data_IF_917301198180
#
_entry.id   IF_917301198180
#
_cell.length_a   1.000
_cell.length_b   1.000
_cell.length_c   1.000
_cell.angle_alpha   90.00
_cell.angle_beta   90.00
_cell.angle_gamma   90.00
#
_symmetry.space_group_name_H-M   'P 1'
#
loop_
_entity.id
_entity.type
_entity.pdbx_description
1 polymer ?
#
# COMPACT_ATOMS: atom_id res chain seq x y z
N UNK A 1 31.60 8.32 2.31
CA UNK A 1 31.69 7.33 3.35
C UNK A 1 31.09 6.29 2.35
N UNK A 2 31.25 5.04 2.06
CA UNK A 2 30.35 4.15 1.64
C UNK A 2 29.20 3.92 2.71
N UNK A 3 27.91 3.42 2.93
CA UNK A 3 26.81 2.93 3.48
C UNK A 3 26.97 1.43 3.35
N UNK A 4 27.30 1.36 4.74
CA UNK A 4 26.51 -0.07 5.16
C UNK A 4 25.07 -0.44 5.23
N UNK A 5 24.46 -0.85 3.93
CA UNK A 5 23.51 -1.17 3.55
C UNK A 5 22.60 -2.10 4.45
N UNK A 6 23.53 -2.98 4.40
CA UNK A 6 23.20 -4.32 5.61
C UNK A 6 22.79 -3.74 7.15
N UNK A 7 23.95 -3.15 7.69
CA UNK A 7 23.65 -2.41 8.98
C UNK A 7 22.43 -1.48 9.17
N UNK A 8 22.53 -0.75 8.12
CA UNK A 8 21.31 0.41 8.14
C UNK A 8 20.07 -0.54 8.24
N UNK A 9 19.69 -1.88 7.16
CA UNK A 9 18.60 -2.76 7.53
C UNK A 9 18.36 -3.50 9.01
N UNK A 10 19.31 -3.78 9.55
CA UNK A 10 19.33 -4.43 10.50
C UNK A 10 19.04 -3.65 11.47
N UNK A 11 19.26 -2.38 12.08
CA UNK A 11 19.45 -1.50 12.59
C UNK A 11 18.05 -1.20 12.63
N UNK A 12 17.29 -0.80 11.53
CA UNK A 12 15.45 -0.62 10.81
C UNK A 12 14.64 -1.89 11.42
N UNK A 13 15.19 -3.19 11.17
CA UNK A 13 14.56 -4.01 11.82
C UNK A 13 14.27 -4.23 13.07
N UNK A 14 14.83 -3.90 14.07
CA UNK A 14 15.10 -3.75 15.34
C UNK A 14 13.53 -3.19 15.92
N UNK A 15 13.21 -2.15 14.99
CA UNK A 15 12.78 -1.33 15.32
C UNK A 15 11.27 -0.78 14.71
N UNK A 16 11.12 -1.92 14.81
CA UNK A 16 9.29 -1.48 13.50
C UNK A 16 8.30 -0.92 14.48
N UNK A 17 7.78 -0.31 14.36
CA UNK A 17 6.77 0.46 15.16
C UNK A 17 5.35 1.15 13.95
N UNK A 18 4.50 1.21 14.35
CA UNK A 18 3.29 1.05 13.96
C UNK A 18 2.39 2.58 13.35
N UNK A 19 1.85 2.63 11.68
CA UNK A 19 1.58 4.02 11.37
C UNK A 19 1.16 4.77 12.00
N UNK A 20 1.82 5.89 11.81
CA UNK A 20 1.73 7.08 12.94
C UNK A 20 2.63 7.25 14.56
N UNK A 21 3.09 6.35 14.35
CA UNK A 21 3.97 5.75 15.95
C UNK A 21 5.15 6.09 15.86
N UNK A 22 5.62 5.73 14.34
CA UNK A 22 7.17 5.55 14.15
C UNK A 22 8.25 6.52 14.43
N UNK A 23 7.86 6.86 15.61
CA UNK A 23 8.79 7.67 16.17
C UNK A 23 10.53 7.87 16.42
N UNK A 24 10.74 6.48 16.38
CA UNK A 24 12.40 6.12 16.80
C UNK A 24 12.80 6.12 15.01
N UNK A 25 11.86 5.23 14.31
CA UNK A 25 11.77 5.08 12.73
C UNK A 25 12.76 5.98 11.82
N UNK A 26 11.71 6.88 12.49
CA UNK A 26 11.87 8.41 11.85
C UNK A 26 13.11 8.80 12.56
N UNK A 27 13.13 9.08 13.92
CA UNK A 27 14.70 9.76 14.41
C UNK A 27 15.59 9.17 13.63
N UNK A 28 15.79 7.62 13.17
CA UNK A 28 16.99 6.74 12.96
C UNK A 28 17.48 7.53 11.37
N UNK A 29 16.00 7.44 10.56
CA UNK A 29 16.40 7.95 9.39
C UNK A 29 17.06 9.45 9.13
N UNK A 30 16.33 10.38 10.23
CA UNK A 30 16.63 12.03 10.21
C UNK A 30 18.16 12.25 10.80
N UNK A 31 18.75 11.38 11.43
CA UNK A 31 20.09 11.20 11.50
C UNK A 31 21.12 10.56 10.55
N UNK A 32 21.06 9.29 10.12
CA UNK A 32 21.04 9.38 8.76
C UNK A 32 21.47 10.42 7.16
N UNK A 33 19.91 10.62 6.94
CA UNK A 33 19.64 11.86 6.29
C UNK A 33 20.84 13.21 6.74
N UNK A 34 20.96 13.33 7.90
CA UNK A 34 21.71 14.75 8.41
C UNK A 34 23.27 14.28 7.90
N UNK A 35 23.38 12.86 8.46
CA UNK A 35 25.01 12.91 8.19
C UNK A 35 25.34 12.80 7.06
N UNK A 36 24.70 12.43 5.65
CA UNK A 36 24.66 12.15 4.33
C UNK A 36 24.44 13.59 3.54
N UNK A 37 23.84 14.44 4.21
CA UNK A 37 24.25 16.06 3.39
C UNK A 37 24.44 17.19 4.37
N UNK A 38 25.01 16.88 5.49
CA UNK A 38 25.58 17.90 6.18
C UNK A 38 26.87 18.93 5.38
N UNK A 39 27.05 18.61 4.45
CA UNK A 39 27.85 19.28 3.75
C UNK A 39 26.69 19.61 2.01
N UNK A 40 25.66 19.41 1.88
CA UNK A 40 25.41 19.60 0.59
C UNK A 40 23.98 20.59 0.73
N UNK A 41 24.19 21.96 0.25
CA UNK A 41 23.18 23.30 0.24
C UNK A 41 22.33 23.38 -0.50
N UNK A 42 22.29 21.85 -1.71
CA UNK A 42 21.25 21.94 -2.63
C UNK A 42 20.12 20.83 -1.84
N UNK A 43 20.42 20.28 -0.83
CA UNK A 43 19.29 19.60 -0.03
C UNK A 43 18.66 20.43 1.17
N UNK A 44 17.29 20.22 1.18
CA UNK A 44 16.22 20.95 1.95
C UNK A 44 15.69 20.07 2.51
N UNK A 45 15.07 19.35 4.18
CA UNK A 45 13.96 18.70 4.54
C UNK A 45 13.06 19.20 4.79
N UNK A 46 11.44 18.24 4.96
CA UNK A 46 10.46 18.54 5.87
C UNK A 46 10.29 17.36 6.56
N UNK A 47 9.10 17.11 7.40
CA UNK A 47 8.74 16.30 8.39
C UNK A 47 7.31 16.83 8.15
N UNK A 48 6.07 15.78 8.27
CA UNK A 48 4.91 15.78 8.51
C UNK A 48 4.59 14.75 9.07
N UNK A 49 4.09 14.63 10.38
CA UNK A 49 4.30 13.73 11.80
C UNK A 49 5.25 12.98 11.66
N UNK A 50 5.36 11.64 11.52
CA UNK A 50 6.43 11.05 11.44
C UNK A 50 6.82 10.58 9.89
N UNK A 51 6.57 11.26 9.12
CA UNK A 51 6.85 10.67 7.34
C UNK A 51 8.11 12.16 7.34
N UNK A 52 9.07 11.59 6.18
CA UNK A 52 10.23 12.60 6.17
C UNK A 52 10.03 12.95 4.66
N UNK A 53 10.13 14.33 4.40
CA UNK A 53 10.37 14.44 2.52
C UNK A 53 11.73 15.41 2.82
N UNK A 54 12.76 14.69 1.55
CA UNK A 54 13.96 15.21 1.59
C UNK A 54 13.95 15.66 -0.11
N UNK A 55 14.81 17.15 0.16
CA UNK A 55 14.27 17.69 -1.46
C UNK A 55 15.38 17.99 -1.52
N UNK A 56 15.91 17.11 -3.11
CA UNK A 56 17.22 17.97 -3.64
C UNK A 56 16.75 18.94 -4.98
N UNK A 57 17.41 20.23 -4.45
CA UNK A 57 17.27 21.24 -5.82
C UNK A 57 18.27 20.65 -6.82
N UNK A 58 17.83 20.37 -8.28
CA UNK A 58 18.78 20.62 -9.33
C UNK A 58 19.26 21.71 -9.93
N UNK A 59 20.34 21.54 -10.39
CA UNK A 59 21.54 22.21 -11.11
C UNK A 59 20.13 23.75 -12.52
N UNK A 60 19.54 22.75 -13.10
CA UNK A 60 18.87 23.45 -14.08
C UNK A 60 17.04 22.35 -14.53
N UNK A 61 17.14 22.76 -13.74
CA UNK A 61 15.85 21.64 -13.06
C UNK A 61 14.34 22.36 -14.17
N UNK A 62 13.99 21.40 -14.50
CA UNK A 62 12.81 21.17 -15.46
C UNK A 62 11.72 20.79 -14.90
N UNK A 63 11.73 19.54 -14.35
CA UNK A 63 10.75 18.75 -13.51
C UNK A 63 11.21 18.15 -12.29
N UNK A 64 10.35 17.78 -11.51
CA UNK A 64 11.07 17.33 -9.61
C UNK A 64 10.26 15.41 -9.86
N UNK A 65 11.39 14.74 -9.88
CA UNK A 65 10.99 13.48 -9.57
C UNK A 65 11.01 12.63 -8.61
N UNK A 66 9.93 12.22 -8.16
CA UNK A 66 9.71 11.47 -6.95
C UNK A 66 9.98 10.44 -6.52
N UNK A 67 10.51 9.67 -5.47
CA UNK A 67 10.92 8.56 -4.77
C UNK A 67 10.31 8.16 -3.73
N UNK A 68 9.29 7.32 -3.49
CA UNK A 68 8.42 6.84 -2.67
C UNK A 68 8.95 5.36 -1.45
N UNK A 69 9.18 5.44 -0.78
CA UNK A 69 9.23 4.48 0.50
C UNK A 69 8.44 4.30 1.49
N UNK A 70 7.62 3.45 1.95
CA UNK A 70 6.95 3.75 3.31
C UNK A 70 7.87 3.18 4.43
N UNK A 71 7.60 3.28 6.13
CA UNK A 71 8.37 3.51 6.92
C UNK A 71 7.69 2.94 8.45
N UNK A 72 6.40 1.99 8.30
CA UNK A 72 5.71 1.73 8.98
C UNK A 72 6.17 0.15 9.00
N UNK A 73 5.50 -0.73 10.32
CA UNK A 73 5.61 -1.93 10.88
C UNK A 73 4.36 -2.74 10.81
N UNK A 74 4.10 -3.94 11.28
CA UNK A 74 3.20 -4.51 11.39
C UNK A 74 2.75 -5.07 12.65
N UNK A 75 1.48 -5.02 13.30
CA UNK A 75 1.31 -5.75 14.72
C UNK A 75 1.58 -7.43 14.92
N UNK A 76 2.51 -8.29 14.57
CA UNK A 76 3.08 -9.17 14.44
C UNK A 76 3.75 -9.63 15.03
N UNK A 77 4.05 -10.80 16.07
CA UNK A 77 5.39 -11.59 16.70
C UNK A 77 6.36 -12.41 15.39
N UNK A 78 7.45 -11.52 15.71
CA UNK A 78 8.15 -12.27 14.85
C UNK A 78 9.00 -13.83 15.59
N UNK A 79 8.89 -14.50 14.01
CA UNK A 79 9.53 -15.74 14.67
C UNK A 79 10.82 -16.31 13.76
N UNK A 80 11.67 -15.32 13.24
CA UNK A 80 12.41 -15.23 12.25
C UNK A 80 14.41 -16.18 13.22
N UNK A 81 14.02 -16.16 14.00
CA UNK A 81 15.61 -16.38 14.81
C UNK A 81 16.73 -15.95 14.81
N UNK A 82 16.45 -14.56 13.87
CA UNK A 82 17.00 -13.87 13.65
C UNK A 82 18.04 -13.12 14.73
N UNK A 83 19.35 -12.85 14.88
CA UNK A 83 20.09 -11.97 15.77
C UNK A 83 19.58 -10.45 15.82
N UNK A 84 19.26 -9.85 14.57
CA UNK A 84 18.48 -8.66 14.95
C UNK A 84 17.38 -8.58 14.23
N UNK A 85 16.63 -9.34 15.51
CA UNK A 85 15.23 -9.54 15.20
C UNK A 85 14.26 -8.01 15.52
N UNK A 86 13.30 -7.91 15.61
CA UNK A 86 12.49 -6.83 16.43
C UNK A 86 12.70 -7.04 17.74
N UNK A 87 13.22 -5.40 18.63
CA UNK A 87 13.11 -5.14 19.70
C UNK A 87 11.84 -4.77 20.30
N UNK A 88 11.17 -4.77 19.43
CA UNK A 88 9.51 -4.26 19.89
C UNK A 88 8.45 -5.43 19.76
N UNK A 89 8.52 -5.82 21.41
CA UNK A 89 7.50 -6.96 21.19
C UNK A 89 6.16 -6.82 20.80
N UNK A 90 6.05 -7.93 19.54
CA UNK A 90 4.18 -7.87 19.43
C UNK A 90 4.25 -7.00 17.30
N UNK A 91 5.76 -6.56 17.32
CA UNK A 91 5.88 -5.79 15.93
C UNK A 91 6.88 -5.79 15.18
N UNK A 92 6.29 -6.38 13.53
CA UNK A 92 7.85 -6.85 12.99
C UNK A 92 7.66 -5.90 11.37
N UNK A 93 8.32 -6.09 10.99
CA UNK A 93 8.44 -5.37 9.80
C UNK A 93 8.43 -6.54 8.61
N UNK A 94 7.01 -7.29 8.49
CA UNK A 94 6.91 -8.54 8.24
C UNK A 94 6.52 -8.19 6.38
N UNK A 95 6.40 -6.84 6.21
CA UNK A 95 6.12 -6.49 4.67
C UNK A 95 7.16 -6.08 3.96
N UNK A 96 8.32 -5.53 4.81
CA UNK A 96 9.78 -5.56 3.91
C UNK A 96 10.05 -3.97 4.06
N UNK A 97 9.59 -2.92 5.08
CA UNK A 97 9.78 -1.78 4.58
C UNK A 97 11.13 -1.48 5.53
N UNK A 98 11.72 -2.42 6.41
CA UNK A 98 13.14 -2.09 6.67
C UNK A 98 14.08 -2.09 4.91
N UNK A 99 13.56 -2.59 4.03
CA UNK A 99 14.25 -3.18 2.37
C UNK A 99 13.78 -1.80 2.32
N UNK A 100 12.78 -1.54 1.99
CA UNK A 100 12.62 -0.45 1.18
C UNK A 100 12.86 0.86 1.41
N UNK A 101 13.30 1.30 2.88
CA UNK A 101 14.04 2.69 3.79
C UNK A 101 15.30 2.22 3.55
N UNK A 102 15.94 1.29 3.18
CA UNK A 102 17.85 0.91 3.16
C UNK A 102 17.96 1.46 1.48
N UNK A 103 16.88 0.81 0.91
CA UNK A 103 17.37 0.87 -0.81
C UNK A 103 17.19 2.82 -0.87
N UNK A 104 16.23 3.21 -0.87
CA UNK A 104 15.48 4.90 -0.05
C UNK A 104 16.87 5.64 0.09
N UNK A 105 17.51 5.21 1.10
CA UNK A 105 19.04 5.80 1.89
C UNK A 105 19.84 5.69 0.91
N UNK A 106 20.07 4.82 0.47
CA UNK A 106 20.96 3.83 -0.86
C UNK A 106 21.15 4.38 -1.88
N UNK A 107 20.01 4.92 -2.49
CA UNK A 107 19.56 5.39 -3.45
C UNK A 107 19.49 7.37 -3.52
N UNK A 108 19.27 7.59 -2.13
CA UNK A 108 19.45 9.37 -1.59
C UNK A 108 21.64 9.23 -1.66
N UNK A 109 21.87 8.19 -0.97
CA UNK A 109 23.36 8.80 -1.24
C UNK A 109 24.02 8.93 -2.32
N UNK A 110 23.37 8.28 -3.59
CA UNK A 110 23.71 8.25 -4.85
C UNK A 110 23.61 9.44 -5.51
N UNK A 111 22.51 9.98 -5.07
CA UNK A 111 22.20 11.48 -6.03
C UNK A 111 22.74 12.35 -5.13
N UNK A 112 23.36 12.12 -4.07
CA UNK A 112 24.09 13.32 -3.45
C UNK A 112 25.78 13.25 -3.77
N UNK A 113 26.22 12.40 -4.61
CA UNK A 113 27.27 12.40 -5.18
C UNK A 113 27.56 13.67 -5.90
N UNK A 114 26.82 14.07 -7.09
CA UNK A 114 26.56 14.97 -7.53
C UNK A 114 25.51 15.60 -7.68
N UNK A 115 25.29 17.17 -8.07
CA UNK A 115 23.85 17.79 -7.64
C UNK A 115 23.22 17.12 -9.01
N UNK A 116 21.92 16.72 -9.43
CA UNK A 116 21.23 16.31 -10.08
C UNK A 116 20.69 17.49 -10.89
N UNK A 117 20.36 17.27 -12.19
CA UNK A 117 19.73 18.47 -13.13
C UNK A 117 18.79 18.44 -12.61
N UNK A 118 17.12 17.99 -12.52
CA UNK A 118 16.35 17.94 -12.06
C UNK A 118 15.95 17.77 -10.73
N UNK A 119 15.36 18.15 -10.06
CA UNK A 119 14.84 17.60 -8.62
C UNK A 119 14.72 16.96 -8.39
N UNK A 120 14.69 16.00 -7.25
CA UNK A 120 14.44 14.99 -6.61
C UNK A 120 13.32 15.33 -5.31
N UNK A 121 12.59 14.64 -5.24
CA UNK A 121 12.01 14.35 -3.73
C UNK A 121 11.87 13.10 -3.21
N UNK A 122 12.58 12.62 -2.09
CA UNK A 122 12.68 11.56 -1.42
C UNK A 122 11.10 11.35 -0.25
N UNK A 123 10.37 10.45 -0.55
CA UNK A 123 9.24 10.82 0.62
C UNK A 123 9.50 9.41 1.67
N UNK A 124 9.72 9.91 2.32
CA UNK A 124 9.70 8.33 3.42
C UNK A 124 8.25 8.40 3.99
N UNK A 125 7.70 7.75 3.70
CA UNK A 125 6.17 7.86 4.05
C UNK A 125 5.97 6.83 5.38
N UNK A 126 4.88 7.79 6.16
CA UNK A 126 4.58 6.73 7.45
C UNK A 126 2.68 5.64 7.13
N UNK A 127 2.75 4.83 7.99
CA UNK A 127 1.38 4.47 7.83
C UNK A 127 1.03 4.08 6.36
N UNK A 128 1.55 2.98 5.65
CA UNK A 128 1.42 2.85 4.58
C UNK A 128 -0.04 1.34 4.69
N UNK A 129 0.21 0.72 5.99
CA UNK A 129 -0.40 -0.54 6.57
C UNK A 129 -2.42 -0.31 7.33
N UNK A 130 -2.09 0.66 7.76
CA UNK A 130 -3.70 0.99 8.45
C UNK A 130 -4.09 2.00 7.99
N UNK A 131 -3.27 3.35 7.95
CA UNK A 131 -4.16 4.55 7.96
C UNK A 131 -3.66 5.30 6.51
N UNK A 132 -3.14 4.67 5.52
CA UNK A 132 -2.97 5.25 4.33
C UNK A 132 -2.38 6.89 3.98
N UNK A 133 -0.86 6.46 4.97
CA UNK A 133 -0.08 7.47 5.26
C UNK A 133 0.35 9.60 3.59
N UNK A 134 0.28 8.21 2.76
CA UNK A 134 0.02 8.50 1.78
C UNK A 134 -0.93 9.80 1.09
N UNK A 135 -2.54 9.12 1.40
CA UNK A 135 -3.40 9.84 1.45
C UNK A 135 -3.55 11.17 2.13
N UNK A 136 -3.09 11.09 3.69
CA UNK A 136 -3.07 12.05 4.58
C UNK A 136 -2.09 13.01 4.37
N UNK A 137 -0.60 12.70 3.97
CA UNK A 137 0.04 13.55 3.66
C UNK A 137 -0.12 14.73 2.20
N UNK A 138 -0.66 14.12 1.38
CA UNK A 138 -1.53 14.83 0.51
C UNK A 138 -2.81 15.59 0.80
N UNK A 139 -3.14 15.37 1.37
CA UNK A 139 -4.60 16.54 2.21
C UNK A 139 -4.65 17.00 2.78
N UNK A 140 -2.76 16.82 3.48
CA UNK A 140 -2.53 17.90 4.85
C UNK A 140 -2.04 18.51 4.18
N UNK A 141 -1.35 18.48 2.45
CA UNK A 141 -0.43 19.68 2.12
C UNK A 141 0.47 19.42 2.72
N UNK A 142 1.09 18.28 2.82
CA UNK A 142 2.70 18.12 3.42
C UNK A 142 3.40 18.54 2.17
N UNK A 143 3.28 18.40 0.87
CA UNK A 143 4.13 18.30 -0.23
C UNK A 143 4.92 19.71 -0.53
N UNK A 144 3.53 20.35 -0.34
CA UNK A 144 3.35 22.18 -0.46
C UNK A 144 3.98 22.25 -1.64
N UNK A 145 5.14 22.91 -1.95
CA UNK A 145 5.59 23.46 -3.81
C UNK A 145 6.56 21.75 -4.06
N UNK A 146 7.05 21.04 -3.29
CA UNK A 146 8.04 20.02 -3.31
C UNK A 146 6.65 18.78 -4.31
N UNK A 147 5.64 18.85 -4.45
CA UNK A 147 5.05 17.90 -5.31
C UNK A 147 5.68 17.57 -6.92
N UNK A 148 6.19 16.02 -6.61
CA UNK A 148 6.56 16.05 -7.99
C UNK A 148 5.85 15.28 -9.29
N UNK A 149 6.71 16.00 -10.42
CA UNK A 149 5.97 15.68 -11.64
C UNK A 149 5.78 14.01 -12.01
N UNK A 150 6.40 12.98 -11.57
CA UNK A 150 6.52 11.84 -11.75
C UNK A 150 6.70 11.10 -10.35
N UNK A 151 6.62 9.52 -10.10
CA UNK A 151 6.62 9.05 -9.00
C UNK A 151 7.08 7.58 -8.89
N UNK A 152 7.95 7.21 -8.22
CA UNK A 152 8.33 5.79 -8.23
C UNK A 152 8.50 5.62 -7.02
N UNK A 153 8.33 4.18 -6.92
CA UNK A 153 8.18 3.35 -5.43
C UNK A 153 8.56 2.21 -6.26
N UNK A 154 9.28 1.17 -4.92
CA UNK A 154 9.55 -0.23 -4.80
C UNK A 154 8.74 -0.72 -3.95
N UNK A 155 7.61 -2.22 -4.38
CA UNK A 155 7.64 -3.47 -3.37
C UNK A 155 8.53 -4.46 -3.63
N UNK A 156 8.68 -4.94 -2.34
CA UNK A 156 9.37 -6.45 -2.27
C UNK A 156 8.81 -7.26 -3.15
N UNK A 157 8.98 -8.66 -2.98
CA UNK A 157 8.00 -9.71 -3.52
C UNK A 157 9.39 -10.99 -3.36
N UNK A 158 8.42 -11.89 -2.21
CA UNK A 158 9.04 -13.21 -1.70
C UNK A 158 9.71 -13.93 -2.70
N UNK A 159 8.78 -14.72 -3.80
CA UNK A 159 8.63 -15.56 -4.60
C UNK A 159 9.92 -14.88 -6.18
N UNK A 160 10.18 -13.87 -6.37
CA UNK A 160 11.12 -13.43 -7.12
C UNK A 160 12.39 -13.41 -6.88
N UNK A 161 13.20 -14.13 -7.32
CA UNK A 161 14.85 -14.21 -6.92
C UNK A 161 15.76 -12.44 -6.70
N UNK A 162 16.75 -12.17 -6.27
CA UNK A 162 17.50 -11.28 -6.29
C UNK A 162 17.82 -11.51 -7.51
N UNK A 163 17.97 -9.76 -8.36
CA UNK A 163 18.21 -10.19 -9.47
C UNK A 163 16.72 -9.66 -10.41
N UNK A 164 15.91 -10.13 -9.81
CA UNK A 164 14.35 -9.85 -10.76
C UNK A 164 13.91 -8.58 -9.86
N UNK A 165 13.35 -7.82 -11.32
CA UNK A 165 12.56 -6.63 -11.33
C UNK A 165 11.01 -6.96 -12.22
N UNK A 166 10.12 -6.68 -11.67
CA UNK A 166 8.80 -6.76 -12.48
C UNK A 166 7.93 -5.83 -11.88
N UNK A 167 7.19 -5.57 -13.50
CA UNK A 167 5.77 -4.31 -13.15
C UNK A 167 5.25 -4.58 -14.33
N UNK A 168 4.31 -3.84 -14.61
CA UNK A 168 3.21 -4.16 -16.06
C UNK A 168 3.04 -2.76 -16.32
N UNK A 169 2.29 -1.93 -17.59
CA UNK A 169 2.05 -0.99 -18.25
C UNK A 169 0.22 -0.51 -17.25
N UNK A 170 -0.09 -1.47 -16.47
CA UNK A 170 -1.83 -0.99 -16.14
C UNK A 170 -1.38 -1.24 -14.51
N UNK A 171 -2.49 -1.85 -14.25
CA UNK A 171 -2.36 -2.38 -12.79
C UNK A 171 -1.59 -3.45 -12.02
N UNK A 172 -0.72 -2.15 -10.81
CA UNK A 172 0.26 -3.68 -10.24
C UNK A 172 -0.81 -4.02 -8.90
N UNK A 173 -0.97 -3.24 -8.15
CA UNK A 173 -1.57 -3.61 -7.17
C UNK A 173 -3.67 -2.80 -6.90
N UNK A 174 -3.86 -4.11 -6.60
CA UNK A 174 -5.59 -4.30 -6.65
C UNK A 174 -6.27 -2.66 -5.68
N UNK A 175 -7.20 -2.28 -6.17
CA UNK A 175 -7.66 -1.46 -4.79
C UNK A 175 -8.70 -1.60 -3.44
N UNK A 176 -8.39 -1.65 -2.01
CA UNK A 176 -9.20 -2.39 -1.63
C UNK A 176 -10.30 -0.90 -1.05
N UNK A 177 -11.66 -1.56 -0.57
CA UNK A 177 -12.44 -0.75 0.61
C UNK A 177 -13.22 -2.12 1.29
N UNK A 178 -13.29 -1.72 2.39
CA UNK A 178 -13.92 -2.70 3.23
C UNK A 178 -15.34 -2.06 3.34
N UNK A 179 -15.75 -3.10 3.83
CA UNK A 179 -17.59 -3.03 3.97
C UNK A 179 -18.17 -3.58 5.18
N UNK A 180 -19.04 -2.79 5.53
CA UNK A 180 -19.76 -3.44 6.68
C UNK A 180 -21.39 -2.56 6.74
N UNK A 181 -22.48 -3.76 6.34
CA UNK A 181 -23.44 -3.81 6.27
C UNK A 181 -24.40 -4.25 7.51
N UNK A 182 -25.16 -3.38 8.20
CA UNK A 182 -25.87 -3.42 9.34
C UNK A 182 -27.17 -3.37 9.08
N UNK A 183 -28.05 -4.38 9.48
CA UNK A 183 -29.33 -4.31 8.93
C UNK A 183 -30.34 -4.14 10.44
N UNK A 184 -31.25 -3.82 10.72
CA UNK A 184 -31.87 -2.81 11.54
C UNK A 184 -33.16 -3.30 11.73
N UNK A 185 -33.90 -4.50 11.96
CA UNK A 185 -35.27 -4.88 11.65
C UNK A 185 -35.94 -4.53 13.49
N UNK A 186 -36.43 -5.28 13.86
CA UNK A 186 -37.78 -5.67 14.92
C UNK A 186 -37.14 -6.75 15.73
N UNK A 187 -36.86 -7.21 16.45
CA UNK A 187 -36.88 -8.63 17.37
C UNK A 187 -37.90 -9.09 18.15
N UNK A 188 -38.03 -10.25 18.14
CA UNK A 188 -39.57 -10.83 18.80
C UNK A 188 -39.24 -12.29 19.32
N UNK A 189 -40.52 -12.81 19.52
CA UNK A 189 -40.61 -13.55 19.95
C UNK A 189 -40.76 -14.84 18.88
N UNK A 190 -39.60 -16.03 18.54
CA UNK A 190 -39.71 -16.59 17.16
C UNK A 190 -41.13 -17.33 16.95
N UNK A 191 -42.06 -17.48 17.49
CA UNK A 191 -43.49 -18.14 17.26
C UNK A 191 -44.20 -16.78 16.97
N UNK A 192 -43.99 -15.90 16.73
CA UNK A 192 -44.74 -14.80 16.26
C UNK A 192 -44.16 -13.57 15.54
N UNK A 193 -43.97 -14.07 14.47
CA UNK A 193 -42.91 -13.56 13.05
C UNK A 193 -43.49 -12.58 12.62
N UNK A 194 -44.73 -12.20 12.38
CA UNK A 194 -45.55 -11.38 12.43
C UNK A 194 -45.88 -10.28 12.74
N UNK A 195 -45.08 -10.16 14.07
CA UNK A 195 -44.39 -8.75 15.23
C UNK A 195 -43.32 -8.24 15.11
N UNK A 196 -42.73 -9.30 14.29
CA UNK A 196 -41.66 -8.62 14.19
C UNK A 196 -40.32 -8.42 12.81
N UNK A 197 -39.45 -7.92 12.36
CA UNK A 197 -38.50 -7.77 11.03
C UNK A 197 -37.10 -8.49 11.27
N UNK A 198 -37.46 -9.54 10.77
CA UNK A 198 -35.99 -10.44 10.72
C UNK A 198 -34.72 -10.20 9.96
N UNK A 199 -34.03 -9.41 10.70
CA UNK A 199 -32.35 -8.72 10.46
C UNK A 199 -31.72 -9.86 9.85
N UNK A 200 -31.48 -11.35 10.18
CA UNK A 200 -31.13 -12.31 9.78
C UNK A 200 -31.15 -12.61 8.40
N UNK A 201 -32.82 -12.88 8.10
CA UNK A 201 -32.97 -13.06 6.66
C UNK A 201 -32.79 -12.15 6.16
N UNK A 202 -32.94 -11.39 5.96
CA UNK A 202 -32.46 -9.83 5.57
C UNK A 202 -30.96 -9.70 5.09
N UNK A 203 -30.31 -10.08 5.79
CA UNK A 203 -28.98 -9.80 5.63
C UNK A 203 -28.05 -11.51 4.80
N UNK A 204 -29.23 -12.36 4.86
CA UNK A 204 -28.76 -14.01 3.74
C UNK A 204 -29.69 -13.45 2.85
N UNK A 205 -30.49 -12.86 2.69
CA UNK A 205 -30.90 -12.33 1.04
C UNK A 205 -29.84 -11.16 0.60
N UNK A 206 -28.87 -10.44 1.16
CA UNK A 206 -28.27 -9.40 0.80
C UNK A 206 -27.01 -9.77 0.67
N UNK A 207 -26.82 -11.11 1.20
CA UNK A 207 -25.38 -12.08 1.00
C UNK A 207 -25.55 -12.95 -0.32
N UNK A 208 -26.36 -13.20 -0.59
CA UNK A 208 -26.79 -13.86 -2.25
C UNK A 208 -27.31 -12.79 -2.77
N UNK A 209 -27.96 -11.92 -3.06
CA UNK A 209 -28.01 -10.82 -4.17
C UNK A 209 -26.67 -10.06 -4.41
N UNK A 210 -25.71 -9.81 -3.67
CA UNK A 210 -24.55 -9.26 -3.51
C UNK A 210 -23.88 -9.97 -4.30
N UNK A 211 -23.72 -11.03 -4.96
CA UNK A 211 -23.04 -12.15 -6.01
C UNK A 211 -23.21 -11.57 -7.08
N UNK A 212 -24.57 -11.31 -7.52
CA UNK A 212 -24.95 -10.81 -8.70
C UNK A 212 -23.51 -9.45 -9.31
N UNK A 213 -23.69 -8.54 -8.46
CA UNK A 213 -22.27 -7.31 -9.14
C UNK A 213 -21.48 -7.69 -9.72
N UNK A 214 -20.39 -8.88 -8.97
CA UNK A 214 -19.44 -9.40 -9.92
C UNK A 214 -20.20 -10.21 -11.09
N UNK A 215 -21.08 -11.40 -11.22
CA UNK A 215 -21.49 -11.76 -12.40
C UNK A 215 -22.14 -10.77 -13.52
N UNK A 216 -23.03 -10.05 -12.81
CA UNK A 216 -23.94 -9.25 -13.91
C UNK A 216 -23.30 -7.26 -13.95
N UNK A 217 -22.99 -7.22 -13.05
CA UNK A 217 -22.56 -5.50 -13.23
C UNK A 217 -21.12 -5.28 -13.52
N UNK A 218 -19.89 -6.24 -13.02
CA UNK A 218 -18.20 -5.88 -13.68
C UNK A 218 -18.08 -6.42 -14.79
N UNK A 219 -17.39 -5.39 -15.68
CA UNK A 219 -16.79 -5.97 -16.64
C UNK A 219 -15.45 -6.93 -16.52
N UNK A 220 -16.31 -8.46 -17.10
CA UNK A 220 -15.31 -9.85 -16.59
C UNK A 220 -13.86 -9.59 -18.03
N UNK A 221 -13.73 -8.88 -18.63
CA UNK A 221 -12.48 -8.39 -18.26
C UNK A 221 -11.49 -7.56 -17.60
N UNK A 222 -12.19 -6.72 -16.68
CA UNK A 222 -11.52 -6.00 -16.01
C UNK A 222 -12.03 -6.53 -14.29
N UNK A 223 -12.72 -7.56 -14.09
CA UNK A 223 -12.32 -8.47 -13.01
C UNK A 223 -12.95 -8.03 -11.70
N UNK A 224 -13.24 -8.13 -10.62
CA UNK A 224 -13.23 -7.89 -9.03
C UNK A 224 -14.26 -8.81 -8.51
N UNK A 225 -13.54 -8.40 -6.60
CA UNK A 225 -13.60 -9.62 -6.05
C UNK A 225 -14.55 -8.66 -4.66
N UNK A 226 -15.94 -9.60 -4.70
CA UNK A 226 -16.90 -9.16 -3.14
C UNK A 226 -17.06 -10.39 -2.48
N UNK A 227 -16.37 -10.19 -1.62
CA UNK A 227 -16.04 -11.24 -0.31
C UNK A 227 -16.59 -10.57 1.11
N UNK A 228 -17.25 -11.50 1.70
CA UNK A 228 -17.98 -11.24 3.13
C UNK A 228 -17.41 -12.63 3.91
N UNK A 229 -16.69 -11.97 5.15
CA UNK A 229 -15.89 -13.06 5.47
C UNK A 229 -16.77 -13.24 7.26
N UNK A 230 -17.70 -12.86 7.58
CA UNK A 230 -18.00 -12.47 8.79
C UNK A 230 -19.25 -12.20 8.81
N UNK A 231 -20.26 -12.86 9.42
CA UNK A 231 -21.82 -12.69 9.71
C UNK A 231 -22.19 -12.90 10.85
N UNK A 232 -22.61 -11.75 11.69
CA UNK A 232 -23.19 -12.16 13.17
C UNK A 232 -24.89 -11.30 13.12
N UNK A 233 -25.80 -12.54 13.53
CA UNK A 233 -26.85 -12.37 13.79
C UNK A 233 -27.14 -12.78 15.07
N UNK A 234 -28.54 -12.27 15.60
CA UNK A 234 -29.22 -12.85 16.67
C UNK A 234 -28.40 -13.73 17.92
N UNK A 235 -28.73 -14.45 18.72
CA UNK A 235 -28.05 -14.93 19.88
C UNK A 235 -28.82 -16.34 20.56
N UNK A 236 -29.98 -16.85 20.48
CA UNK A 236 -30.46 -17.70 20.67
C UNK A 236 -31.61 -18.19 20.01
N UNK A 237 -32.15 -19.45 19.83
CA UNK A 237 -32.84 -20.10 18.57
C UNK A 237 -34.51 -19.58 18.47
N UNK A 238 -34.73 -19.32 19.78
CA UNK A 238 -36.34 -18.55 19.61
C UNK A 238 -36.41 -17.40 20.13
N UNK A 239 -35.76 -16.41 19.74
CA UNK A 239 -35.71 -14.70 19.54
C UNK A 239 -35.21 -14.85 18.04
N UNK A 240 -36.19 -13.70 17.09
CA UNK A 240 -36.26 -12.89 16.11
C UNK A 240 -34.82 -11.74 15.88
N UNK A 241 -33.99 -12.32 15.36
CA UNK A 241 -32.64 -11.26 15.47
C UNK A 241 -33.20 -9.75 15.27
N UNK A 242 -32.89 -8.64 16.25
CA UNK A 242 -33.21 -7.60 15.71
C UNK A 242 -32.05 -6.75 14.99
N UNK A 243 -31.14 -7.47 14.84
CA UNK A 243 -29.62 -6.59 14.03
C UNK A 243 -29.03 -7.82 13.15
N UNK A 244 -28.19 -7.76 11.99
CA UNK A 244 -27.40 -8.63 11.62
C UNK A 244 -26.67 -7.55 10.69
N UNK A 245 -25.35 -8.10 11.38
CA UNK A 245 -23.80 -7.27 10.88
C UNK A 245 -23.49 -8.24 9.73
N UNK A 246 -23.01 -8.06 8.55
CA UNK A 246 -22.22 -8.60 7.55
C UNK A 246 -20.39 -7.94 7.07
N UNK A 247 -19.84 -8.21 7.00
CA UNK A 247 -18.39 -7.77 7.54
C UNK A 247 -17.39 -8.65 5.94
N UNK A 248 -17.01 -7.42 5.10
CA UNK A 248 -16.59 -8.09 4.04
C UNK A 248 -15.37 -7.19 3.19
N UNK A 249 -15.03 -7.46 2.03
CA UNK A 249 -14.32 -6.81 1.48
C UNK A 249 -14.52 -6.86 0.14
N UNK A 250 -13.77 -5.58 -0.71
CA UNK A 250 -14.02 -5.07 -1.99
C UNK A 250 -12.40 -5.14 -2.70
N UNK A 251 -12.06 -6.31 -3.98
CA UNK A 251 -10.98 -5.77 -4.84
C UNK A 251 -11.00 -5.80 -5.83
N UNK A 252 -10.74 -4.42 -6.85
CA UNK A 252 -10.88 -4.29 -7.88
C UNK A 252 -9.61 -3.66 -8.58
N UNK A 253 -9.34 -3.88 -9.98
CA UNK A 253 -7.78 -3.60 -10.57
C UNK A 253 -8.03 -2.33 -10.82
N UNK A 254 -9.10 -1.29 -11.08
CA UNK A 254 -9.29 -0.07 -11.81
C UNK A 254 -10.34 0.21 -10.65
N UNK A 255 -9.91 2.22 -10.86
CA UNK A 255 -11.04 2.66 -9.96
C UNK A 255 -12.49 3.08 -10.01
N UNK A 256 -12.58 2.82 -11.60
CA UNK A 256 -14.00 2.59 -11.78
C UNK A 256 -14.59 1.61 -11.60
N UNK A 257 -14.20 0.54 -11.69
CA UNK A 257 -14.97 -0.88 -10.92
C UNK A 257 -15.08 -0.61 -9.21
N UNK A 258 -14.11 -0.43 -8.64
CA UNK A 258 -14.17 0.00 -7.54
C UNK A 258 -15.53 1.18 -7.12
N UNK A 259 -15.46 2.07 -7.41
CA UNK A 259 -16.76 2.88 -7.42
C UNK A 259 -18.22 1.96 -8.24
N UNK A 260 -18.37 1.63 -9.36
CA UNK A 260 -19.40 0.78 -9.59
C UNK A 260 -19.81 -0.48 -8.54
N UNK A 261 -18.87 -1.18 -8.14
CA UNK A 261 -19.33 -2.18 -6.66
C UNK A 261 -19.87 -1.33 -5.88
N UNK A 262 -19.04 -0.42 -5.00
CA UNK A 262 -19.74 0.21 -4.01
C UNK A 262 -20.93 0.89 -4.42
N UNK A 263 -21.07 1.69 -5.04
CA UNK A 263 -22.05 2.05 -5.86
C UNK A 263 -23.54 0.97 -5.57
N UNK A 264 -23.67 -0.56 -6.15
CA UNK A 264 -24.22 -1.75 -6.40
C UNK A 264 -24.30 -1.99 -4.91
N UNK A 265 -23.38 -2.12 -4.36
CA UNK A 265 -23.66 -2.57 -2.63
C UNK A 265 -24.39 -2.23 -2.14
N UNK A 266 -24.47 -0.86 -1.88
CA UNK A 266 -25.44 0.65 -1.65
C UNK A 266 -26.53 -0.17 -1.83
N UNK A 267 -27.11 -0.16 -3.28
CA UNK A 267 -28.46 -0.17 -3.98
C UNK A 267 -28.87 -1.61 -3.13
N UNK A 268 -28.01 -2.45 -3.35
CA UNK A 268 -28.64 -3.93 -3.28
C UNK A 268 -29.16 -4.22 -1.17
N UNK A 269 -28.29 -3.58 -0.63
CA UNK A 269 -28.36 -3.65 0.91
C UNK A 269 -29.86 -2.11 1.37
N UNK A 270 -29.48 -1.07 0.63
CA UNK A 270 -31.14 -0.43 0.70
C UNK A 270 -32.34 -1.08 0.29
N UNK A 271 -31.96 -1.84 -1.30
CA UNK A 271 -33.57 -2.21 -1.57
C UNK A 271 -33.77 -3.91 -0.61
N UNK A 272 -32.84 -4.68 -0.06
CA UNK A 272 -33.27 -5.21 0.76
C UNK A 272 -33.78 -5.15 2.02
N UNK A 273 -33.49 -4.12 2.66
CA UNK A 273 -33.80 -3.13 3.88
C UNK A 273 -35.23 -2.73 3.68
N UNK A 274 -35.33 -2.27 2.12
CA UNK A 274 -37.15 -2.07 2.17
C UNK A 274 -38.00 -3.34 1.78
N UNK A 275 -37.42 -4.03 1.16
CA UNK A 275 -37.83 -5.28 0.88
C UNK A 275 -38.82 -6.00 2.41
N UNK A 276 -37.72 -5.58 3.36
CA UNK A 276 -37.65 -5.67 4.61
C UNK A 276 -38.99 -5.50 5.51
N UNK A 277 -38.77 -4.17 5.13
CA UNK A 277 -39.65 -3.15 6.36
C UNK A 277 -38.50 -2.53 7.43
N UNK A 278 -37.31 -2.67 6.93
CA UNK A 278 -35.98 -2.63 7.93
C UNK A 278 -34.99 -1.46 7.55
N UNK A 279 -34.26 -0.50 8.56
CA UNK A 279 -33.29 0.69 8.23
C UNK A 279 -32.23 -0.49 8.01
N UNK A 280 -30.67 0.34 7.52
CA UNK A 280 -29.67 -0.28 6.89
C UNK A 280 -28.52 0.75 6.93
N UNK A 281 -27.34 0.45 7.78
CA UNK A 281 -26.40 1.32 7.97
C UNK A 281 -24.85 0.55 6.53
N UNK A 282 -24.91 1.51 6.21
CA UNK A 282 -24.06 1.13 5.04
C UNK A 282 -22.24 1.55 5.34
N UNK A 283 -21.17 0.90 5.93
CA UNK A 283 -19.41 1.56 5.87
C UNK A 283 -19.02 1.16 4.37
N UNK A 284 -18.48 2.20 3.47
CA UNK A 284 -17.79 1.33 2.73
C UNK A 284 -16.36 2.28 2.73
N UNK A 285 -15.42 1.82 3.44
CA UNK A 285 -13.76 2.16 3.57
C UNK A 285 -12.79 2.01 2.45
N UNK A 286 -13.14 2.80 1.59
CA UNK A 286 -12.29 2.50 0.79
C UNK A 286 -10.24 3.31 1.56
N UNK A 287 -10.69 4.63 1.51
CA UNK A 287 -9.85 5.56 2.16
C UNK A 287 -8.75 5.75 0.78
N UNK A 288 -8.00 5.73 0.97
CA UNK A 288 -6.22 5.50 0.18
C UNK A 288 -5.82 4.55 -0.44
N UNK A 289 -6.27 3.68 -0.38
CA UNK A 289 -6.13 1.65 -0.77
C UNK A 289 -6.73 2.41 -1.86
N UNK A 290 -6.33 2.86 -3.53
CA UNK A 290 -6.91 3.18 -4.70
C UNK A 290 -6.05 1.94 -5.16
N UNK A 291 -6.46 1.60 -6.61
CA UNK A 291 -5.29 0.46 -7.41
C UNK A 291 -4.10 1.39 -7.71
N UNK A 292 -3.23 0.34 -7.49
CA UNK A 292 -1.77 0.86 -8.11
C UNK A 292 -1.88 1.19 -9.47
N UNK A 293 -2.64 2.16 -10.26
CA UNK A 293 -2.57 2.41 -11.53
C UNK A 293 -1.12 2.89 -12.31
N UNK A 294 -0.04 1.80 -12.75
CA UNK A 294 1.28 2.57 -13.32
C UNK A 294 0.87 3.98 -14.50
N UNK A 295 1.36 4.90 -14.49
CA UNK A 295 1.36 5.73 -16.07
C UNK A 295 1.76 4.16 -17.37
N UNK A 296 1.32 4.21 -18.09
CA UNK A 296 1.17 3.28 -19.41
C UNK A 296 2.85 4.02 -19.66
N UNK A 297 3.58 4.85 -20.31
CA UNK A 297 4.17 5.70 -20.69
C UNK A 297 5.56 5.69 -19.99
N UNK A 298 5.16 6.04 -18.90
CA UNK A 298 6.79 6.21 -17.71
C UNK A 298 7.18 4.41 -17.24
N UNK A 299 5.73 3.42 -17.21
CA UNK A 299 6.31 2.07 -16.92
C UNK A 299 6.99 1.37 -18.08
N UNK A 300 6.56 1.92 -19.24
CA UNK A 300 6.94 1.45 -20.50
C UNK A 300 8.84 2.05 -20.76
N UNK A 301 8.99 3.07 -20.12
CA UNK A 301 10.02 3.90 -19.85
C UNK A 301 11.15 2.79 -19.53
N UNK A 302 10.78 2.92 -17.87
CA UNK A 302 11.47 1.90 -17.05
C UNK A 302 11.43 0.58 -17.13
N UNK A 303 10.65 -0.23 -18.05
CA UNK A 303 10.90 -1.32 -18.73
C UNK A 303 11.96 -1.70 -19.74
N UNK A 304 11.47 -0.31 -20.67
CA UNK A 304 13.15 -0.62 -21.61
C UNK A 304 14.20 -0.07 -21.32
N UNK A 305 13.76 0.66 -19.98
CA UNK A 305 15.63 0.77 -19.50
C UNK A 305 16.11 -0.80 -18.67
N UNK A 306 15.30 -1.11 -18.00
CA UNK A 306 16.16 -2.11 -17.24
C UNK A 306 15.91 -3.30 -18.10
N UNK A 307 15.48 -3.66 -19.38
CA UNK A 307 15.33 -4.56 -20.24
C UNK A 307 16.91 -4.43 -21.27
N UNK A 308 17.94 -3.50 -21.18
CA UNK A 308 18.75 -3.16 -21.37
C UNK A 308 20.00 -3.57 -20.39
N UNK A 309 19.71 -3.65 -19.08
CA UNK A 309 21.05 -4.01 -18.31
C UNK A 309 20.90 -5.40 -18.30
N UNK A 310 22.25 -5.88 -18.49
CA UNK A 310 22.27 -7.73 -18.14
C UNK A 310 22.09 -8.01 -16.89
N UNK A 311 22.25 -7.12 -15.94
CA UNK A 311 22.46 -7.57 -14.45
C UNK A 311 20.46 -7.85 -14.00
N UNK A 312 20.02 -7.27 -14.83
CA UNK A 312 18.15 -7.38 -14.28
C UNK A 312 16.97 -8.67 -15.02
N UNK A 313 17.13 -9.35 -14.80
CA UNK A 313 15.85 -10.25 -15.02
C UNK A 313 14.50 -9.03 -14.99
N UNK A 314 14.16 -8.66 -15.82
CA UNK A 314 12.89 -7.85 -16.16
C UNK A 314 11.84 -9.27 -16.39
N UNK A 315 10.58 -8.71 -15.97
CA UNK A 315 9.49 -9.81 -15.74
C UNK A 315 8.02 -8.89 -16.08
N UNK A 316 7.46 -8.98 -16.77
CA UNK A 316 6.08 -8.59 -17.28
C UNK A 316 5.14 -8.99 -16.59
N UNK A 317 4.50 -9.00 -14.88
CA UNK A 317 3.50 -9.37 -14.17
C UNK A 317 2.71 -9.32 -14.56
N UNK A 318 1.62 -9.83 -13.73
CA UNK A 318 0.26 -9.81 -14.04
C UNK A 318 -0.30 -8.99 -12.33
N UNK A 319 -1.17 -8.31 -12.45
CA UNK A 319 -1.50 -7.57 -11.31
C UNK A 319 -1.69 -8.47 -10.13
N UNK A 320 -1.63 -7.83 -8.56
CA UNK A 320 -1.61 -8.65 -7.37
C UNK A 320 -2.51 -8.15 -6.64
N UNK A 321 -3.78 -9.00 -6.00
CA UNK A 321 -5.03 -8.76 -5.43
C UNK A 321 -4.66 -7.96 -3.98
N UNK A 322 -3.59 -7.98 -4.03
CA UNK A 322 -3.33 -7.25 -2.40
C UNK A 322 -3.74 -5.83 -2.51
N UNK A 323 -3.59 -4.95 -1.42
CA UNK A 323 -3.59 -3.41 -1.69
C UNK A 323 -2.54 -2.62 -0.88
N UNK A 324 -2.41 -1.77 -1.40
CA UNK A 324 -1.42 -0.70 -1.26
C UNK A 324 -1.40 0.88 -1.73
N UNK A 325 -1.38 1.61 -0.37
CA UNK A 325 -1.47 3.18 -0.46
C UNK A 325 -1.07 4.01 -1.59
N UNK A 326 -0.18 3.75 -1.92
CA UNK A 326 0.67 4.45 -3.09
C UNK A 326 0.29 4.85 -4.28
N UNK A 327 -1.07 4.29 -4.42
CA UNK A 327 -2.28 4.04 -5.65
C UNK A 327 -2.74 5.44 -5.25
N UNK A 328 -3.17 6.00 -4.20
CA UNK A 328 -3.68 7.50 -3.99
C UNK A 328 -2.60 8.32 -4.43
N UNK A 329 -1.77 8.43 -4.48
CA UNK A 329 -0.36 9.04 -5.14
C UNK A 329 0.02 9.02 -6.33
N UNK A 330 -0.48 8.42 -6.81
CA UNK A 330 0.01 8.16 -8.64
C UNK A 330 -1.93 8.54 -9.20
N UNK A 331 -2.68 8.56 -8.34
CA UNK A 331 -3.97 8.98 -8.64
C UNK A 331 -3.74 10.82 -9.24
N UNK A 332 -2.85 11.42 -8.30
CA UNK A 332 -2.78 12.40 -8.62
C UNK A 332 -1.18 12.85 -9.27
N UNK A 333 -0.60 12.30 -9.19
CA UNK A 333 0.44 12.45 -9.90
C UNK A 333 1.49 11.26 -10.87
N UNK A 334 1.26 11.17 -11.62
CA UNK A 334 1.80 9.87 -13.00
C UNK A 334 3.25 9.51 -12.34
N UNK A 335 2.82 8.09 -11.86
CA UNK A 335 4.07 6.94 -11.80
C UNK A 335 4.01 5.65 -12.06
N UNK A 336 5.32 5.14 -11.27
CA UNK A 336 4.66 3.64 -11.56
C UNK A 336 5.43 3.07 -10.38
N UNK A 337 4.95 2.05 -9.86
CA UNK A 337 5.49 0.92 -8.83
C UNK A 337 5.85 0.04 -9.15
N UNK A 338 6.98 -0.81 -9.06
CA UNK A 338 7.90 -2.14 -9.05
C UNK A 338 8.20 -2.95 -8.23
N UNK A 339 7.98 -4.15 -8.26
CA UNK A 339 8.66 -5.50 -7.58
C UNK A 339 9.70 -5.33 -7.54
N UNK A 340 10.76 -5.74 -6.41
CA UNK A 340 12.15 -5.86 -6.53
C UNK A 340 11.84 -7.63 -5.44
N UNK A 341 12.50 -8.31 -6.27
CA UNK A 341 12.65 -10.02 -5.57
C UNK A 341 13.71 -9.90 -4.87
N UNK A 342 13.05 -10.49 -3.34
CA UNK A 342 14.10 -11.23 -2.20
C UNK A 342 14.09 -12.47 -2.37
N UNK A 343 13.44 -13.29 -2.56
CA UNK A 343 14.40 -14.68 -2.12
C UNK A 343 13.79 -15.41 -1.49
N UNK A 344 12.55 -15.05 -0.58
CA UNK A 344 12.47 -15.64 0.81
C UNK A 344 11.42 -16.39 0.22
N UNK A 345 11.31 -17.96 1.05
CA UNK A 345 10.23 -18.82 0.88
C UNK A 345 8.97 -18.39 2.02
N UNK A 346 8.91 -17.36 2.86
CA UNK A 346 7.92 -17.21 3.33
C UNK A 346 7.28 -15.49 2.31
N UNK A 347 5.97 -15.83 2.65
CA UNK A 347 5.15 -14.97 2.25
C UNK A 347 4.98 -13.38 2.76
N UNK A 348 4.63 -12.40 1.90
CA UNK A 348 4.38 -11.18 3.32
C UNK A 348 3.52 -11.31 4.27
N UNK A 349 3.68 -10.52 4.97
CA UNK A 349 2.96 -10.67 6.39
C UNK A 349 3.45 -12.12 7.54
N UNK A 350 4.26 -13.17 7.08
CA UNK A 350 4.19 -13.65 7.59
C UNK A 350 5.39 -14.10 8.45
N UNK A 351 4.98 -14.40 9.99
CA UNK A 351 5.94 -14.17 10.80
C UNK A 351 7.21 -14.44 10.85
N UNK A 352 7.80 -15.48 9.82
CA UNK A 352 9.28 -15.98 9.54
C UNK A 352 9.52 -14.87 8.80
N UNK A 353 8.97 -14.44 7.73
CA UNK A 353 9.47 -13.49 6.20
C UNK A 353 10.97 -12.50 6.86
N UNK A 354 11.80 -13.10 5.64
CA UNK A 354 13.45 -12.64 6.07
C UNK A 354 13.70 -12.75 4.48
N UNK A 355 13.97 -11.29 4.18
CA UNK A 355 14.07 -11.18 3.03
C UNK A 355 16.11 -11.68 2.46
N UNK A 356 16.21 -11.90 1.44
CA UNK A 356 17.82 -12.50 0.88
C UNK A 356 18.05 -10.92 0.85
N UNK A 357 19.46 -10.37 1.59
CA UNK A 357 19.64 -8.90 1.99
C UNK A 357 20.74 -8.44 0.79
N UNK A 358 21.42 -9.47 0.17
CA UNK A 358 21.89 -9.49 -1.67
C UNK A 358 21.39 -8.49 -2.10
N UNK A 359 19.35 -8.27 -1.99
CA UNK A 359 18.52 -7.68 -3.31
C UNK A 359 18.76 -6.06 -2.45
N UNK A 360 19.64 -5.88 -1.63
CA UNK A 360 19.55 -3.90 -1.14
C UNK A 360 20.92 -4.04 -2.09
N UNK A 361 22.18 -4.66 -2.16
CA UNK A 361 23.25 -3.68 -2.84
C UNK A 361 22.97 -3.72 -4.79
N UNK A 362 21.91 -4.95 -5.04
CA UNK A 362 21.47 -4.94 -6.27
C UNK A 362 20.49 -3.87 -6.54
N UNK A 363 19.21 -3.75 -5.94
CA UNK A 363 18.43 -2.51 -5.66
C UNK A 363 19.32 -1.36 -6.22
N UNK A 364 19.83 -0.60 -5.01
CA UNK A 364 20.59 0.26 -5.02
C UNK A 364 21.42 0.52 -6.29
N UNK A 365 22.02 -0.53 -6.85
CA UNK A 365 23.03 -0.62 -7.88
C UNK A 365 22.23 -0.11 -9.54
N UNK A 366 21.19 -0.94 -9.44
CA UNK A 366 20.61 -1.01 -10.77
C UNK A 366 19.62 0.14 -11.21
N UNK A 367 18.49 0.36 -9.18
CA UNK A 367 17.19 1.45 -9.35
C UNK A 367 18.49 3.01 -9.45
N UNK A 368 19.24 3.09 -9.01
CA UNK A 368 19.98 3.99 -8.89
C UNK A 368 20.37 4.44 -10.17
N UNK A 369 20.90 3.57 -11.04
CA UNK A 369 20.94 4.20 -12.71
C UNK A 369 19.88 4.86 -13.20
N UNK A 370 19.02 3.66 -13.14
CA UNK A 370 17.46 4.20 -13.45
C UNK A 370 17.08 5.69 -13.22
N UNK A 371 17.48 5.82 -11.73
CA UNK A 371 16.64 7.42 -11.16
C UNK A 371 17.74 8.36 -11.76
N UNK A 372 19.57 7.53 -11.98
CA UNK A 372 20.34 8.81 -12.23
C UNK A 372 19.93 9.59 -14.09
N UNK A 373 19.63 8.09 -14.91
CA UNK A 373 18.97 8.56 -16.06
C UNK A 373 17.78 9.42 -16.24
N UNK A 374 16.43 9.39 -15.18
CA UNK A 374 15.51 10.57 -14.72
C UNK A 374 16.33 11.92 -14.59
N UNK A 375 17.04 11.94 -12.97
CA UNK A 375 17.41 13.05 -12.92
C UNK A 375 17.86 14.07 -14.16
N UNK A 376 18.81 13.15 -14.75
CA UNK A 376 19.59 14.06 -15.89
C UNK A 376 19.26 14.36 -17.44
N UNK A 377 17.82 13.64 -17.46
CA UNK A 377 17.15 14.12 -19.05
C UNK A 377 15.70 15.21 -18.81
#
# INVERSE_FOLDING_TARGET
MTLDLIKIRRDLHQIPEIGLEEFKTQAYLLERIAEMTEDKDFVEQRTWRTGILVYLHGHAPEKTIGWRTDIDGLPIVEETGLDFKSTHEGRMHACGHDMHMTTALGLLDQMLQVQPKNNMLFLFQPAEENEAGGMLMYEDGAFGDWLPDEFYGIHVRPDFKVGDIATNTSTLFAGTCEVLVTFKGKGGHAAFPHEANDALVAASYFITQVQTIVSRNVDPIQGGVVTFGSFHAGTTNNVIAETAEVYGTIRTLTQEMSLLIQKRVRQIAEGVAASFGMEVDIMLKQGGYLPVENNPALAKELMTFFDTSPEVNLIDCPPAMTGEDFGYLLSKVPGVMFWLGIDTPYALHHPKMSPNEDALAFAVAEIGKFLKHKAEA
#
